data_IF_357352737266
#
_entry.id   IF_357352737266
#
_cell.length_a   1.000
_cell.length_b   1.000
_cell.length_c   1.000
_cell.angle_alpha   90.00
_cell.angle_beta   90.00
_cell.angle_gamma   90.00
#
_symmetry.space_group_name_H-M   'P 1'
#
loop_
_entity.id
_entity.type
_entity.pdbx_description
1 polymer ?
#
# COMPACT_ATOMS: atom_id res chain seq x y z
N UNK A 1 8.96 14.41 24.89
CA UNK A 1 9.31 13.90 23.49
C UNK A 1 8.33 14.42 22.79
N UNK A 2 8.72 15.15 21.19
CA UNK A 2 7.91 15.89 20.42
C UNK A 2 7.84 14.74 19.19
N UNK A 3 6.78 14.40 19.35
CA UNK A 3 5.68 13.54 18.26
C UNK A 3 6.25 13.85 16.75
N UNK A 4 6.75 15.00 16.71
CA UNK A 4 6.68 15.95 15.14
C UNK A 4 7.62 15.20 13.90
N UNK A 5 8.29 14.09 14.44
CA UNK A 5 9.43 13.67 13.48
C UNK A 5 8.94 12.11 13.59
N UNK A 6 7.67 11.85 13.15
CA UNK A 6 7.15 10.64 12.73
C UNK A 6 8.10 10.16 11.21
N UNK A 7 7.57 11.23 10.00
CA UNK A 7 7.60 11.04 8.77
C UNK A 7 9.17 11.40 8.72
N UNK A 8 10.04 10.84 7.77
CA UNK A 8 11.25 10.86 7.43
C UNK A 8 11.44 12.41 6.60
N UNK A 9 12.47 13.13 6.73
CA UNK A 9 12.42 14.60 5.67
C UNK A 9 12.21 14.10 4.24
N UNK A 10 11.59 14.68 3.58
CA UNK A 10 11.74 14.38 2.60
C UNK A 10 10.40 13.60 1.79
N UNK A 11 10.27 12.90 2.22
CA UNK A 11 9.03 11.80 2.25
C UNK A 11 7.66 12.70 2.30
N UNK A 12 7.13 13.77 2.72
CA UNK A 12 6.57 14.03 2.49
C UNK A 12 5.22 14.04 1.54
N UNK A 13 6.22 14.61 0.70
CA UNK A 13 5.32 14.75 -1.19
C UNK A 13 4.93 13.35 -1.25
N UNK A 14 6.01 12.37 -1.49
CA UNK A 14 5.61 10.92 -1.76
C UNK A 14 4.62 9.91 -1.17
N UNK A 15 4.26 10.82 -0.03
CA UNK A 15 2.86 10.26 0.91
C UNK A 15 1.95 10.98 0.34
N UNK A 16 1.93 12.21 0.37
CA UNK A 16 0.73 12.88 -0.78
C UNK A 16 0.27 12.50 -2.03
N UNK A 17 1.35 11.66 -2.33
CA UNK A 17 0.76 11.18 -3.96
C UNK A 17 0.16 9.98 -3.18
N UNK A 18 0.72 8.99 -2.17
CA UNK A 18 0.28 7.71 -1.41
C UNK A 18 -1.41 7.87 -1.47
N UNK A 19 -1.40 9.33 -0.76
CA UNK A 19 -3.28 9.44 -0.17
C UNK A 19 -3.60 10.38 -1.63
N UNK A 20 -3.09 11.21 -2.72
CA UNK A 20 -3.99 10.79 -3.90
C UNK A 20 -3.93 10.24 -4.78
N UNK A 21 -3.67 8.84 -4.73
CA UNK A 21 -3.35 7.71 -5.32
C UNK A 21 -5.17 7.03 -4.51
N UNK A 22 -5.12 7.13 -3.66
CA UNK A 22 -6.10 6.14 -2.61
C UNK A 22 -7.15 6.73 -2.68
N UNK A 23 -7.27 8.14 -2.50
CA UNK A 23 -8.69 9.17 -3.07
C UNK A 23 -9.29 8.66 -4.54
N UNK A 24 -7.99 9.16 -5.55
CA UNK A 24 -8.66 9.02 -6.61
C UNK A 24 -9.05 7.23 -7.08
N UNK A 25 -8.67 6.41 -6.82
CA UNK A 25 -9.13 4.64 -6.81
C UNK A 25 -10.03 4.61 -5.95
N UNK A 26 -10.65 4.99 -4.74
CA UNK A 26 -11.76 5.32 -4.49
C UNK A 26 -13.04 5.77 -4.79
N UNK A 27 -12.46 6.94 -5.23
CA UNK A 27 -13.68 7.61 -5.78
C UNK A 27 -13.98 6.97 -7.66
N UNK A 28 -12.91 6.09 -8.35
CA UNK A 28 -13.51 5.75 -9.05
C UNK A 28 -13.42 4.42 -8.71
N UNK A 29 -13.64 3.54 -7.85
CA UNK A 29 -14.41 2.30 -7.22
C UNK A 29 -15.90 2.68 -6.99
N UNK A 30 -15.90 3.91 -6.12
CA UNK A 30 -17.47 3.98 -6.16
C UNK A 30 -17.97 4.28 -6.98
N UNK A 31 -17.98 5.07 -8.26
CA UNK A 31 -17.46 4.96 -9.54
C UNK A 31 -18.32 3.94 -10.19
N UNK A 32 -17.38 2.71 -10.55
CA UNK A 32 -17.36 1.73 -10.94
C UNK A 32 -18.39 0.64 -10.55
N UNK A 33 -18.22 0.56 -9.52
CA UNK A 33 -19.39 -0.53 -8.31
C UNK A 33 -20.74 0.46 -8.72
N UNK A 34 -20.86 1.27 -9.28
CA UNK A 34 -22.23 2.09 -9.37
C UNK A 34 -22.84 2.60 -7.86
N UNK A 35 -22.01 2.63 -6.54
CA UNK A 35 -22.81 2.55 -5.10
C UNK A 35 -22.96 4.29 -5.47
N UNK A 36 -24.27 5.01 -4.85
CA UNK A 36 -24.72 5.95 -5.22
C UNK A 36 -25.95 6.67 -3.89
N UNK A 37 -25.72 5.38 -3.05
CA UNK A 37 -26.57 5.68 -1.32
C UNK A 37 -25.69 6.74 -0.27
N UNK A 38 -26.73 7.39 0.74
CA UNK A 38 -26.68 8.36 1.28
C UNK A 38 -25.36 7.73 2.29
N UNK A 39 -24.48 8.60 2.99
CA UNK A 39 -23.37 8.63 3.43
C UNK A 39 -23.58 7.81 4.72
N UNK A 40 -23.18 6.68 4.96
CA UNK A 40 -23.71 5.61 6.39
C UNK A 40 -22.58 5.36 7.10
N UNK A 41 -22.79 6.73 8.75
CA UNK A 41 -21.63 6.86 9.49
C UNK A 41 -21.82 5.04 10.19
N UNK A 42 -22.96 4.42 10.53
CA UNK A 42 -22.78 3.17 11.04
C UNK A 42 -21.60 2.04 10.71
N UNK A 43 -21.23 2.25 9.30
CA UNK A 43 -20.32 1.52 8.61
C UNK A 43 -18.71 2.13 9.09
N UNK A 44 -18.87 3.00 9.47
CA UNK A 44 -17.26 4.13 10.20
C UNK A 44 -16.46 3.32 10.62
N UNK A 45 -17.15 2.93 11.68
CA UNK A 45 -16.26 2.21 12.84
C UNK A 45 -15.64 0.71 12.53
N UNK A 46 -16.89 -0.27 11.42
CA UNK A 46 -15.72 -1.44 10.78
C UNK A 46 -15.03 -1.23 10.12
N UNK A 47 -15.25 -0.20 9.49
CA UNK A 47 -14.07 0.62 7.91
C UNK A 47 -13.30 1.11 8.95
N UNK A 48 -12.67 1.74 10.18
CA UNK A 48 -11.70 2.47 10.83
C UNK A 48 -11.21 0.93 11.27
N UNK A 49 -11.77 -0.18 11.74
CA UNK A 49 -11.20 -1.18 12.73
C UNK A 49 -10.57 -2.30 11.33
N UNK A 50 -11.15 -2.19 10.15
CA UNK A 50 -10.87 -3.14 9.18
C UNK A 50 -9.12 -2.42 8.67
N UNK A 51 -9.44 -1.04 8.28
CA UNK A 51 -8.11 -0.57 7.83
C UNK A 51 -7.34 -0.53 9.00
N UNK A 52 -7.50 -0.38 10.46
CA UNK A 52 -6.92 -0.46 10.95
C UNK A 52 -5.67 -1.98 11.29
N UNK A 53 -6.30 -2.80 11.30
CA UNK A 53 -6.38 -4.46 12.01
C UNK A 53 -4.96 -4.48 10.52
N UNK A 54 -5.96 -4.07 9.46
CA UNK A 54 -5.10 -4.93 8.32
C UNK A 54 -3.51 -4.22 7.94
N UNK A 55 -3.73 -2.69 8.19
CA UNK A 55 -2.66 -1.97 7.77
C UNK A 55 -1.26 -2.13 8.85
N UNK A 56 -1.74 -2.32 10.45
CA UNK A 56 -0.99 -3.56 11.55
C UNK A 56 -0.56 -4.50 11.17
N UNK A 57 -1.25 -5.41 10.80
CA UNK A 57 -0.83 -6.91 10.46
C UNK A 57 -0.05 -6.76 9.66
N UNK A 58 -0.27 -6.49 7.93
CA UNK A 58 0.58 -6.54 7.21
C UNK A 58 1.68 -5.08 7.33
N UNK A 59 2.14 -4.15 7.78
CA UNK A 59 3.32 -3.71 8.35
C UNK A 59 3.99 -4.28 8.83
N UNK A 60 3.60 -4.77 9.84
CA UNK A 60 4.36 -5.99 10.90
C UNK A 60 5.20 -6.68 10.30
N UNK A 61 4.55 -7.42 9.70
CA UNK A 61 4.76 -8.91 8.93
C UNK A 61 5.43 -8.27 7.73
N UNK A 62 5.38 -7.20 6.77
CA UNK A 62 6.17 -7.21 5.45
C UNK A 62 7.40 -5.82 5.73
N UNK A 63 6.90 -5.04 6.45
CA UNK A 63 7.53 -3.94 6.59
C UNK A 63 8.72 -3.97 8.17
N UNK A 64 8.41 -4.69 8.39
CA UNK A 64 9.19 -5.60 10.25
C UNK A 64 9.96 -6.83 9.86
N UNK A 65 9.55 -7.64 9.33
CA UNK A 65 9.96 -9.11 9.70
C UNK A 65 10.54 -9.64 8.22
N UNK A 66 9.97 -9.24 7.41
CA UNK A 66 10.23 -9.43 5.59
C UNK A 66 11.51 -8.55 5.25
N UNK A 67 10.90 -7.12 5.20
CA UNK A 67 11.87 -5.94 4.81
C UNK A 67 13.17 -6.50 5.89
N UNK A 68 13.13 -6.74 7.01
CA UNK A 68 14.26 -6.48 7.97
C UNK A 68 15.23 -7.64 7.43
N UNK A 69 14.50 -8.95 6.95
CA UNK A 69 15.10 -9.85 6.43
C UNK A 69 15.78 -9.73 5.41
N UNK A 70 14.95 -9.37 4.21
CA UNK A 70 16.04 -8.94 3.01
C UNK A 70 17.37 -8.69 3.00
N UNK A 71 16.77 -6.85 3.59
CA UNK A 71 18.25 -6.16 4.36
C UNK A 71 19.46 -6.91 4.83
N UNK A 72 19.19 -7.94 5.74
CA UNK A 72 20.12 -8.49 6.46
C UNK A 72 20.68 -9.49 5.40
N UNK A 73 19.88 -10.46 4.52
CA UNK A 73 20.42 -11.43 3.51
C UNK A 73 21.16 -10.05 2.81
N UNK A 74 20.31 -9.10 1.98
CA UNK A 74 21.41 -8.51 0.72
C UNK A 74 22.57 -8.06 1.01
N UNK A 75 22.78 -7.58 2.56
CA UNK A 75 24.53 -7.02 3.67
C UNK A 75 24.95 -8.23 3.60
N UNK A 76 24.32 -9.70 3.74
CA UNK A 76 25.63 -10.49 3.77
C UNK A 76 25.78 -11.02 2.43
N UNK A 77 25.04 -10.76 1.62
CA UNK A 77 26.16 -11.47 0.08
C UNK A 77 26.39 -9.96 -0.61
N UNK A 78 26.92 -9.49 0.51
CA UNK A 78 27.39 -8.23 0.04
C UNK A 78 26.88 -7.48 -1.31
N UNK A 79 25.50 -7.63 -1.63
CA UNK A 79 24.92 -6.73 -2.92
C UNK A 79 25.36 -5.81 -2.59
N UNK A 80 25.70 -5.04 -4.29
CA UNK A 80 26.02 -3.40 -4.49
C UNK A 80 25.07 -2.28 -3.68
N UNK A 81 23.43 -3.15 -4.05
CA UNK A 81 22.68 -2.06 -3.31
C UNK A 81 21.84 -2.74 -2.35
N UNK A 82 22.19 -3.30 -0.79
CA UNK A 82 21.22 -4.34 -0.40
C UNK A 82 20.26 -3.50 0.09
N UNK A 83 20.15 -1.75 0.79
CA UNK A 83 19.14 -1.08 0.64
C UNK A 83 17.98 -1.54 -0.17
N UNK A 84 18.09 -0.51 -1.67
CA UNK A 84 17.24 -1.09 -2.84
C UNK A 84 16.78 -2.42 -2.94
N UNK A 85 17.75 -2.99 -3.07
CA UNK A 85 17.42 -4.78 -3.11
C UNK A 85 16.42 -5.06 -2.21
N UNK A 86 16.83 -4.90 -1.04
CA UNK A 86 15.58 -5.42 0.50
C UNK A 86 14.05 -4.80 -0.12
N UNK A 87 14.13 -3.48 -0.63
CA UNK A 87 13.12 -2.67 -0.81
C UNK A 87 12.17 -3.47 -1.68
N UNK A 88 13.34 -3.73 -2.89
CA UNK A 88 11.88 -4.02 -3.97
C UNK A 88 11.89 -5.40 -3.59
N UNK A 89 12.52 -6.56 -2.82
CA UNK A 89 12.36 -7.75 -2.84
C UNK A 89 10.66 -8.01 -2.07
N UNK A 90 10.90 -6.74 -0.68
CA UNK A 90 9.60 -7.35 0.00
C UNK A 90 8.45 -6.52 -0.34
N UNK A 91 8.33 -5.81 -1.07
CA UNK A 91 7.81 -5.06 -1.78
C UNK A 91 7.07 -5.85 -2.95
N UNK A 92 7.71 -6.68 -3.70
CA UNK A 92 7.46 -7.43 -4.71
C UNK A 92 6.61 -8.84 -4.16
N UNK A 93 6.97 -9.26 -2.62
CA UNK A 93 6.50 -10.00 -1.99
C UNK A 93 5.08 -9.74 -1.96
N UNK A 94 4.96 -8.78 -1.23
CA UNK A 94 4.11 -7.99 -0.92
C UNK A 94 3.01 -7.95 -2.17
N UNK A 95 3.52 -7.32 -3.15
CA UNK A 95 2.42 -7.62 -4.47
C UNK A 95 1.49 -9.06 -4.71
N UNK A 96 2.61 -10.08 -4.98
CA UNK A 96 2.25 -11.32 -5.08
C UNK A 96 1.37 -11.97 -4.27
N UNK A 97 1.51 -11.46 -3.28
CA UNK A 97 0.15 -11.83 -1.76
C UNK A 97 -1.30 -11.77 -2.16
N UNK A 98 -0.67 -10.31 -2.50
CA UNK A 98 -2.77 -9.50 -3.23
C UNK A 98 -3.01 -10.79 -4.00
N UNK A 99 -2.26 -11.72 -4.76
CA UNK A 99 -2.63 -12.85 -5.57
C UNK A 99 -3.58 -14.16 -4.52
N UNK A 100 -3.83 -13.88 -3.45
CA UNK A 100 -3.78 -15.01 -2.30
C UNK A 100 -4.89 -14.58 -1.24
N UNK A 101 -5.75 -14.51 -2.09
CA UNK A 101 -7.27 -14.25 -1.46
C UNK A 101 -7.71 -15.24 -0.40
N UNK A 102 -8.36 -15.00 0.97
CA UNK A 102 -8.88 -15.80 1.78
C UNK A 102 -10.02 -16.50 0.73
N UNK A 103 -10.98 -15.87 -0.20
CA UNK A 103 -11.76 -16.43 -1.17
C UNK A 103 -11.53 -16.69 -2.39
N UNK A 104 -12.31 -17.66 -3.23
CA UNK A 104 -11.48 -17.66 -4.88
C UNK A 104 -10.84 -16.18 -5.24
N UNK A 105 -9.79 -16.67 -5.68
CA UNK A 105 -9.09 -15.71 -7.11
C UNK A 105 -10.06 -14.97 -8.26
N UNK A 106 -10.77 -15.74 -8.95
CA UNK A 106 -11.61 -15.63 -9.77
C UNK A 106 -12.67 -15.66 -9.89
N UNK A 107 -13.60 -14.98 -10.15
CA UNK A 107 -14.74 -14.83 -10.12
C UNK A 107 -15.45 -16.33 -11.43
N UNK A 108 -16.66 -16.76 -10.89
CA UNK A 108 -16.93 -17.70 -11.90
C UNK A 108 -17.50 -17.26 -13.37
N UNK A 109 -17.17 -17.43 -14.16
CA UNK A 109 -17.56 -16.68 -15.31
C UNK A 109 -16.93 -15.35 -15.76
N UNK A 110 -15.80 -15.28 -15.22
CA UNK A 110 -15.29 -14.38 -15.75
C UNK A 110 -14.47 -14.19 -16.70
N UNK A 111 -14.42 -13.08 -17.45
CA UNK A 111 -13.66 -13.09 -18.81
C UNK A 111 -11.93 -13.02 -17.65
N UNK A 112 -11.10 -14.07 -18.47
CA UNK A 112 -9.83 -14.15 -18.30
C UNK A 112 -9.12 -13.47 -18.60
N UNK A 113 -9.23 -12.69 -19.78
CA UNK A 113 -8.03 -11.46 -20.36
C UNK A 113 -8.32 -10.23 -19.34
N UNK A 114 -9.90 -10.06 -19.46
CA UNK A 114 -9.75 -8.86 -17.70
C UNK A 114 -9.18 -9.27 -16.66
N UNK A 115 -9.47 -10.35 -15.83
CA UNK A 115 -8.50 -11.31 -14.59
C UNK A 115 -7.54 -11.00 -15.13
N UNK A 116 -7.10 -11.27 -15.96
CA UNK A 116 -5.23 -11.20 -16.25
C UNK A 116 -4.67 -9.97 -15.67
N UNK A 117 -5.37 -9.42 -16.82
CA UNK A 117 -5.07 -7.66 -16.35
C UNK A 117 -4.99 -7.21 -15.22
N UNK A 118 -6.48 -7.19 -14.37
CA UNK A 118 -6.50 -7.14 -13.10
C UNK A 118 -5.58 -7.70 -12.09
N UNK A 119 -5.16 -8.83 -12.59
CA UNK A 119 -4.23 -9.33 -11.49
C UNK A 119 -3.08 -9.16 -11.45
N UNK A 120 -1.76 -8.37 -12.78
CA UNK A 120 -0.80 -8.02 -13.14
C UNK A 120 -1.17 -6.61 -12.35
N UNK A 121 -2.18 -5.46 -12.60
CA UNK A 121 -2.40 -4.44 -12.63
C UNK A 121 -2.63 -4.43 -10.27
N UNK A 122 -3.16 -5.43 -9.81
CA UNK A 122 -2.83 -5.45 -8.45
C UNK A 122 -1.55 -5.21 -8.27
N UNK A 123 -0.62 -6.63 -8.45
CA UNK A 123 0.82 -6.83 -8.38
C UNK A 123 1.47 -5.52 -8.34
N UNK A 124 1.14 -4.92 -9.46
CA UNK A 124 1.83 -3.81 -9.42
C UNK A 124 1.68 -3.04 -8.76
N UNK A 125 0.53 -2.30 -8.27
CA UNK A 125 -0.01 -1.33 -7.36
C UNK A 125 0.43 -2.01 -5.98
N UNK A 126 0.38 -2.91 -5.19
CA UNK A 126 0.42 -3.30 -4.34
C UNK A 126 2.35 -3.41 -4.21
N UNK A 127 2.93 -3.63 -5.34
CA UNK A 127 4.46 -3.43 -5.32
C UNK A 127 4.87 -1.89 -5.12
N UNK A 128 4.69 -1.31 -5.98
CA UNK A 128 4.39 0.32 -5.72
C UNK A 128 4.25 0.88 -4.51
N UNK A 129 3.60 0.47 -3.80
CA UNK A 129 2.44 0.82 -2.45
C UNK A 129 3.77 0.53 -1.46
N UNK A 130 4.16 -0.81 -1.70
CA UNK A 130 5.27 -1.58 -0.77
C UNK A 130 6.33 -0.65 -1.20
N UNK A 131 6.66 -0.47 -2.02
CA UNK A 131 8.09 0.40 -2.10
C UNK A 131 8.16 1.68 -1.30
N UNK A 132 7.43 2.76 -1.10
CA UNK A 132 6.96 3.74 -0.59
C UNK A 132 7.01 3.28 1.02
N UNK A 133 6.36 2.49 1.46
CA UNK A 133 6.58 2.33 2.59
C UNK A 133 7.35 1.61 3.33
N UNK A 134 8.25 0.86 2.55
CA UNK A 134 9.59 0.06 2.89
C UNK A 134 10.43 1.05 3.06
N UNK A 135 10.33 2.73 1.89
CA UNK A 135 11.10 3.40 2.21
C UNK A 135 11.12 4.22 3.80
N UNK A 136 10.12 4.88 3.85
CA UNK A 136 9.39 5.32 5.18
C UNK A 136 10.18 4.38 6.19
N UNK A 137 10.04 3.37 6.30
CA UNK A 137 11.03 2.64 7.28
C UNK A 137 12.33 2.45 7.21
N UNK A 138 13.04 2.29 6.04
CA UNK A 138 14.37 2.26 5.61
C UNK A 138 15.09 3.95 6.05
N UNK A 139 14.35 5.11 5.84
CA UNK A 139 14.59 6.64 5.93
C UNK A 139 14.33 6.97 7.37
N UNK A 140 13.31 6.09 8.36
CA UNK A 140 13.16 6.36 9.85
C UNK A 140 14.72 6.28 10.43
N UNK A 141 14.10 7.35 11.08
CA UNK A 141 15.71 7.21 12.19
C UNK A 141 15.83 6.44 13.37
N UNK A 142 14.23 6.49 13.58
CA UNK A 142 14.13 4.93 14.48
C UNK A 142 14.31 3.80 14.07
N UNK A 143 14.45 3.48 12.54
CA UNK A 143 15.05 2.36 12.02
C UNK A 143 16.68 1.29 12.63
N UNK A 144 17.44 2.63 12.66
CA UNK A 144 18.91 2.29 13.62
C UNK A 144 19.01 2.07 14.60
N UNK A 145 17.89 2.17 15.59
CA UNK A 145 17.87 1.84 17.01
C UNK A 145 17.78 0.46 17.45
N UNK A 146 18.22 0.23 18.86
CA UNK A 146 18.32 -1.18 19.60
C UNK A 146 16.44 -1.18 19.85
N UNK A 147 16.31 -3.07 19.43
CA UNK A 147 14.96 -3.20 19.78
C UNK A 147 14.96 -3.18 21.64
N UNK A 148 13.59 -2.33 22.14
CA UNK A 148 12.15 -2.64 20.87
C UNK A 148 12.11 -0.90 20.06
N UNK A 149 13.27 -0.35 20.37
CA UNK A 149 12.77 1.23 19.52
C UNK A 149 12.92 1.37 18.26
N UNK A 150 13.54 0.16 17.72
CA UNK A 150 13.47 0.10 15.53
C UNK A 150 11.92 0.04 15.53
N UNK A 151 11.54 -0.65 16.57
CA UNK A 151 9.71 -0.96 16.20
C UNK A 151 9.16 0.34 15.62
N UNK A 152 9.15 1.75 15.88
CA UNK A 152 8.95 2.76 15.92
C UNK A 152 9.10 3.52 14.42
N UNK A 153 10.14 2.35 13.76
CA UNK A 153 9.90 3.24 12.33
C UNK A 153 8.57 2.38 11.75
N UNK A 154 8.17 1.91 12.13
CA UNK A 154 6.69 1.00 11.83
C UNK A 154 5.51 1.67 11.54
N UNK A 155 5.17 2.97 12.58
CA UNK A 155 4.48 3.69 13.10
C UNK A 155 4.18 4.49 12.04
N UNK A 156 4.75 5.16 10.79
CA UNK A 156 4.42 5.80 9.53
C UNK A 156 4.16 4.91 8.76
N UNK A 157 4.51 4.35 8.26
CA UNK A 157 3.60 3.30 7.12
C UNK A 157 2.84 2.55 7.64
N UNK A 158 2.33 2.15 8.96
CA UNK A 158 1.00 1.56 9.32
C UNK A 158 -0.05 2.51 9.01
N UNK A 159 0.30 3.92 9.66
CA UNK A 159 -0.55 5.49 9.44
C UNK A 159 -0.84 5.44 8.23
N UNK A 160 -0.09 5.43 7.21
CA UNK A 160 0.04 5.73 5.75
C UNK A 160 -0.91 4.52 4.99
N UNK A 161 -0.83 3.04 5.35
CA UNK A 161 -1.61 1.97 5.01
C UNK A 161 -3.09 2.49 5.26
N UNK A 162 -3.24 2.17 6.56
CA UNK A 162 -4.45 2.26 7.36
C UNK A 162 -5.17 3.63 6.32
N UNK A 163 -4.76 4.93 6.32
CA UNK A 163 -5.29 5.90 5.37
C UNK A 163 -5.30 5.71 4.25
N UNK A 164 -4.37 4.89 3.45
CA UNK A 164 -4.65 5.21 1.87
C UNK A 164 -6.02 3.78 2.12
N UNK A 165 -6.71 2.56 2.83
CA UNK A 165 -7.31 1.91 2.68
C UNK A 165 -8.61 2.63 3.23
N UNK A 166 -8.49 3.78 4.14
CA UNK A 166 -9.73 4.37 4.45
C UNK A 166 -10.07 5.18 3.26
N UNK A 167 -9.39 5.72 2.25
CA UNK A 167 -9.29 6.56 1.26
C UNK A 167 -9.96 5.70 -0.08
N UNK A 168 -9.41 4.66 0.14
CA UNK A 168 -9.63 3.80 -1.36
C UNK A 168 -10.95 3.31 -1.07
N UNK A 169 -11.25 2.20 -0.01
CA UNK A 169 -12.74 1.42 0.39
C UNK A 169 -13.89 2.58 1.13
N UNK A 170 -13.34 3.60 1.48
CA UNK A 170 -14.66 4.18 2.30
C UNK A 170 -15.54 4.93 1.48
N UNK A 171 -15.00 5.40 0.41
CA UNK A 171 -16.06 5.71 -0.24
C UNK A 171 -17.07 5.30 -0.84
N UNK A 172 -17.11 4.04 -1.64
CA UNK A 172 -17.55 2.57 -1.55
C UNK A 172 -18.70 2.19 -0.79
N UNK A 173 -18.15 1.94 0.74
CA UNK A 173 -18.43 1.09 1.71
C UNK A 173 -19.36 2.43 2.32
N UNK A 174 -18.99 3.15 2.85
CA UNK A 174 -19.63 4.48 3.35
C UNK A 174 -21.25 5.20 2.56
N UNK A 175 -20.82 4.88 1.28
CA UNK A 175 -22.08 4.94 0.60
C UNK A 175 -23.28 3.38 -0.12
N UNK A 176 -22.91 2.75 1.00
CA UNK A 176 -23.98 1.57 1.05
C UNK A 176 -23.30 0.52 -0.09
N UNK A 177 -21.76 0.84 -0.51
CA UNK A 177 -21.66 -0.06 -1.30
C UNK A 177 -21.09 -1.92 -0.49
N UNK A 178 -20.47 -2.65 -1.63
CA UNK A 178 -19.52 -3.60 -0.73
C UNK A 178 -18.98 -4.44 -1.33
N UNK A 179 -17.64 -4.47 -0.82
CA UNK A 179 -16.76 -5.23 -1.66
C UNK A 179 -16.96 -6.53 -2.44
N UNK A 180 -16.35 -6.64 -3.52
CA UNK A 180 -16.52 -7.59 -4.47
C UNK A 180 -16.00 -9.28 -3.64
N UNK A 181 -16.80 -9.85 -3.51
CA UNK A 181 -16.77 -11.54 -2.91
C UNK A 181 -15.26 -12.18 -3.90
N UNK A 182 -15.30 -11.57 -4.89
CA UNK A 182 -13.72 -12.22 -5.41
C UNK A 182 -12.47 -11.58 -5.57
N UNK A 183 -11.18 -11.83 -5.90
CA UNK A 183 -10.24 -10.74 -5.93
C UNK A 183 -9.96 -10.33 -7.43
N UNK A 184 -10.50 -11.33 -8.41
CA UNK A 184 -10.58 -10.40 -9.32
C UNK A 184 -12.05 -10.91 -10.68
N UNK A 185 -12.47 -9.73 -10.76
CA UNK A 185 -14.24 -10.37 -11.20
C UNK A 185 -14.26 -10.19 -12.31
N UNK A 186 -13.33 -10.09 -13.16
CA UNK A 186 -12.98 -10.18 -14.71
C UNK A 186 -14.76 -8.75 -15.27
N UNK A 187 -14.75 -7.73 -14.12
CA UNK A 187 -15.05 -6.76 -15.22
C UNK A 187 -13.98 -5.54 -15.80
N UNK A 188 -14.41 -4.96 -16.85
CA UNK A 188 -13.65 -4.17 -17.33
C UNK A 188 -13.33 -2.76 -16.48
N UNK A 189 -14.65 -2.27 -15.83
CA UNK A 189 -15.22 -1.48 -15.26
C UNK A 189 -13.91 -1.07 -13.56
N UNK A 190 -13.42 -2.27 -12.97
CA UNK A 190 -12.55 -2.71 -11.95
C UNK A 190 -10.87 -2.48 -12.55
N UNK A 191 -10.69 -2.21 -13.93
CA UNK A 191 -9.30 -1.47 -14.11
C UNK A 191 -9.48 -0.26 -13.91
N UNK A 192 -10.85 0.79 -14.49
CA UNK A 192 -10.55 2.14 -13.93
C UNK A 192 -9.84 2.65 -12.76
N UNK A 193 -10.27 1.70 -11.26
CA UNK A 193 -9.58 2.38 -10.27
C UNK A 193 -8.23 1.80 -9.65
N UNK A 194 -8.30 0.67 -10.74
CA UNK A 194 -7.08 -0.28 -10.63
C UNK A 194 -5.86 0.70 -11.17
N UNK A 195 -6.13 1.32 -12.03
CA UNK A 195 -4.74 1.76 -13.25
C UNK A 195 -4.90 3.59 -12.81
N UNK A 196 -6.22 3.71 -12.39
CA UNK A 196 -5.96 5.19 -12.11
C UNK A 196 -4.56 5.34 -10.60
N UNK A 197 -4.73 4.31 -9.60
CA UNK A 197 -4.50 4.17 -8.21
C UNK A 197 -2.82 3.93 -8.61
N UNK A 198 -2.59 2.91 -9.48
CA UNK A 198 -1.41 2.30 -10.29
C UNK A 198 -0.54 3.53 -10.61
N UNK A 199 -1.28 4.77 -11.45
CA UNK A 199 -0.33 5.68 -12.36
C UNK A 199 0.40 6.52 -10.92
N UNK A 200 -0.99 6.66 -10.21
CA UNK A 200 -0.58 7.96 -9.03
C UNK A 200 0.70 7.38 -8.33
N UNK A 201 0.63 5.76 -7.63
CA UNK A 201 1.50 5.06 -7.18
C UNK A 201 2.96 5.06 -7.80
N UNK A 202 3.04 5.16 -8.91
CA UNK A 202 4.00 5.14 -10.08
C UNK A 202 4.82 6.64 -9.94
N UNK A 203 3.94 7.16 -9.50
CA UNK A 203 4.72 8.99 -9.59
C UNK A 203 5.08 8.52 -7.93
N UNK A 204 4.27 8.70 -7.13
CA UNK A 204 5.15 8.22 -6.03
C UNK A 204 6.45 7.83 -5.42
N UNK A 205 6.65 6.56 -6.43
CA UNK A 205 7.49 6.10 -6.36
C UNK A 205 8.95 6.70 -6.93
N UNK A 206 8.30 7.33 -8.53
CA UNK A 206 9.53 8.26 -8.81
C UNK A 206 9.69 9.06 -8.23
N UNK A 207 8.89 10.32 -6.98
CA UNK A 207 9.17 11.19 -6.26
C UNK A 207 9.97 10.81 -5.16
N UNK A 208 9.88 9.67 -4.22
CA UNK A 208 10.38 8.93 -3.20
C UNK A 208 12.26 8.77 -4.22
N UNK A 209 12.42 8.23 -5.07
CA UNK A 209 13.52 7.74 -5.77
C UNK A 209 14.15 9.38 -6.08
N UNK A 210 13.57 10.14 -6.17
CA UNK A 210 14.27 11.66 -6.84
C UNK A 210 14.50 12.46 -5.31
N UNK A 211 13.82 11.82 -3.88
CA UNK A 211 14.00 12.03 -2.80
C UNK A 211 15.59 11.75 -2.14
N UNK A 212 15.78 10.54 -2.96
CA UNK A 212 17.16 10.32 -2.42
C UNK A 212 18.22 10.64 -3.34
N UNK A 213 18.23 11.43 -4.35
CA UNK A 213 19.30 12.41 -4.68
C UNK A 213 19.62 13.75 -4.63
N UNK A 214 18.45 14.17 -3.81
CA UNK A 214 19.04 15.72 -3.29
C UNK A 214 19.70 15.64 -1.91
N UNK A 215 21.17 16.46 -2.02
CA UNK A 215 22.18 16.42 -1.19
C UNK A 215 21.49 17.23 0.34
N UNK A 216 21.46 16.60 1.03
CA UNK A 216 20.33 16.98 2.30
C UNK A 216 21.80 18.56 2.38
N UNK A 217 21.66 19.68 2.59
CA UNK A 217 22.21 20.72 3.18
C UNK A 217 21.99 20.85 4.14
#
# INVERSE_FOLDING_TARGET
MKIINVIPSGLGAPLGWVLVAALAGGVALGWASGASGPWQISHLGELLALASESAVVEELLFRGLLLWGCLAMARRWKCPRPTGLGIVASSLAFGFLHLVPEGPLVASGADLCVAAIQAVLKVVQATLFGMVMASLVVRSPWAARSMPGCWLALVAPAVAHALFDLLYFGPLLLTGGTLPATYLTGNIADIVPLGASTLLLFLAVFVTARADERPTC
#
